data_IF_116015355390
#
_entry.id   IF_116015355390
#
_cell.length_a   1.000
_cell.length_b   1.000
_cell.length_c   1.000
_cell.angle_alpha   90.00
_cell.angle_beta   90.00
_cell.angle_gamma   90.00
#
_symmetry.space_group_name_H-M   'P 1'
#
loop_
_entity.id
_entity.type
_entity.pdbx_description
1 polymer ?
#
# COMPACT_ATOMS: atom_id res chain seq x y z
N UNK A 1 15.19 13.86 -10.61
CA UNK A 1 14.58 13.86 -8.92
C UNK A 1 13.59 13.16 -8.56
N UNK A 2 12.19 13.76 -9.02
CA UNK A 2 10.96 13.56 -8.64
C UNK A 2 10.51 12.05 -8.70
N UNK A 3 11.09 11.38 -9.79
CA UNK A 3 10.27 9.99 -10.37
C UNK A 3 11.22 8.75 -9.47
N UNK A 4 12.61 9.29 -8.72
CA UNK A 4 13.76 8.23 -8.22
C UNK A 4 12.68 7.83 -6.72
N UNK A 5 12.12 9.52 -6.53
CA UNK A 5 11.88 9.70 -4.84
C UNK A 5 10.43 9.02 -4.75
N UNK A 6 9.54 9.19 -6.13
CA UNK A 6 8.04 8.79 -6.24
C UNK A 6 8.52 7.01 -6.36
N UNK A 7 9.35 5.87 -7.02
CA UNK A 7 9.70 5.03 -7.21
C UNK A 7 9.90 4.22 -5.89
N UNK A 8 10.90 5.19 -4.79
CA UNK A 8 10.92 4.70 -3.79
C UNK A 8 10.08 4.38 -2.69
N UNK A 9 9.30 5.51 -2.73
CA UNK A 9 7.94 5.83 -2.21
C UNK A 9 7.34 4.33 -2.26
N UNK A 10 7.21 4.32 -3.60
CA UNK A 10 6.24 3.20 -3.96
C UNK A 10 6.52 1.42 -3.25
N UNK A 11 7.99 1.31 -3.43
CA UNK A 11 8.95 0.25 -3.06
C UNK A 11 8.49 -0.02 -1.66
N UNK A 12 9.03 1.06 -0.40
CA UNK A 12 8.49 0.93 0.41
C UNK A 12 7.04 0.68 0.98
N UNK A 13 5.88 1.17 0.14
CA UNK A 13 4.40 0.84 0.59
C UNK A 13 4.28 -0.74 -0.07
N UNK A 14 5.10 -1.25 -1.24
CA UNK A 14 4.22 -2.45 -1.48
C UNK A 14 5.32 -3.36 -0.56
N UNK A 15 6.41 -2.88 0.06
CA UNK A 15 7.26 -3.87 1.05
C UNK A 15 6.19 -3.80 2.58
N UNK A 16 5.69 -2.42 2.68
CA UNK A 16 4.53 -2.73 4.09
C UNK A 16 3.77 -2.90 3.90
N UNK A 17 2.95 -3.39 2.72
CA UNK A 17 1.72 -4.31 2.35
C UNK A 17 1.62 -6.10 1.82
N UNK A 18 3.27 -6.24 2.02
CA UNK A 18 3.66 -7.40 2.31
C UNK A 18 4.23 -7.65 3.46
N UNK A 19 4.47 -6.75 4.74
CA UNK A 19 4.51 -7.05 6.14
C UNK A 19 3.31 -6.98 6.01
N UNK A 20 2.01 -6.73 6.14
CA UNK A 20 0.41 -6.75 6.52
C UNK A 20 0.02 -8.24 6.64
N UNK A 21 0.66 -8.27 5.03
CA UNK A 21 0.12 -9.80 4.98
C UNK A 21 0.52 -10.91 5.25
N UNK A 22 2.08 -10.89 5.88
CA UNK A 22 2.87 -11.64 6.72
C UNK A 22 2.31 -11.95 7.90
N UNK A 23 1.79 -10.25 8.76
CA UNK A 23 1.74 -10.24 10.22
C UNK A 23 -0.05 -10.54 10.39
N UNK A 24 -0.63 -9.90 9.40
CA UNK A 24 -2.19 -10.54 9.27
C UNK A 24 -2.99 -9.47 9.53
N UNK A 25 -2.49 -8.25 9.72
CA UNK A 25 -3.07 -7.04 10.60
C UNK A 25 -2.88 -5.92 9.25
N UNK A 26 -3.63 -4.99 9.20
CA UNK A 26 -3.12 -3.52 8.37
C UNK A 26 -3.13 -2.63 8.89
N UNK A 27 -2.69 -1.13 9.05
CA UNK A 27 -2.63 -0.20 9.65
C UNK A 27 -3.76 0.60 9.04
N UNK A 28 -4.77 1.49 9.20
CA UNK A 28 -5.61 2.60 8.70
C UNK A 28 -5.44 3.62 9.41
N UNK A 29 -6.58 3.41 10.43
CA UNK A 29 -6.65 4.28 11.42
C UNK A 29 -6.82 3.64 13.11
N UNK A 30 -7.00 2.27 13.22
CA UNK A 30 -7.16 1.61 13.88
C UNK A 30 -6.17 0.38 13.20
N UNK A 31 -6.01 -0.64 14.23
CA UNK A 31 -4.55 -1.83 14.02
C UNK A 31 -6.53 -3.01 13.20
N UNK A 32 -6.11 -3.02 12.20
CA UNK A 32 -7.57 -3.97 11.59
C UNK A 32 -6.81 -5.28 11.49
N UNK A 33 -7.50 -6.32 12.56
CA UNK A 33 -6.93 -7.86 11.99
C UNK A 33 -7.93 -8.23 10.67
N UNK A 34 -7.08 -9.58 10.44
CA UNK A 34 -7.65 -10.28 9.33
C UNK A 34 -8.91 -10.88 9.89
N UNK A 35 -8.62 -11.40 11.29
CA UNK A 35 -9.86 -12.52 12.14
C UNK A 35 -11.43 -11.55 12.37
N UNK A 36 -10.97 -10.47 12.71
CA UNK A 36 -11.67 -9.36 13.18
C UNK A 36 -12.76 -8.86 12.42
N UNK A 37 -12.23 -8.55 11.29
CA UNK A 37 -12.91 -7.13 10.57
C UNK A 37 -12.05 -7.80 9.25
N UNK A 38 -12.54 -8.93 7.97
CA UNK A 38 -11.78 -9.41 7.06
C UNK A 38 -11.98 -8.46 5.61
N UNK A 39 -13.39 -8.03 5.63
CA UNK A 39 -13.64 -7.21 4.58
C UNK A 39 -12.88 -6.10 4.25
N UNK A 40 -13.07 -5.43 5.97
CA UNK A 40 -12.24 -4.05 6.34
C UNK A 40 -10.45 -4.27 6.08
N UNK A 41 -9.44 -5.38 6.02
CA UNK A 41 -8.78 -5.64 6.38
C UNK A 41 -8.26 -5.61 4.66
N UNK A 42 -8.95 -6.36 4.34
CA UNK A 42 -9.08 -6.95 2.34
C UNK A 42 -9.28 -5.08 1.43
N UNK A 43 -9.93 -4.31 2.13
CA UNK A 43 -10.08 -3.25 1.16
C UNK A 43 -8.78 -1.90 1.77
N UNK A 44 -8.32 -2.31 3.09
CA UNK A 44 -6.90 -1.89 3.33
C UNK A 44 -6.12 -2.19 2.20
N UNK A 45 -5.73 -3.42 2.69
CA UNK A 45 -4.78 -3.61 1.87
C UNK A 45 -4.83 -3.81 0.02
N UNK A 46 -5.59 -3.27 -0.66
CA UNK A 46 -6.23 -3.15 -1.41
C UNK A 46 -6.24 -1.38 -2.27
N UNK A 47 -5.98 -0.68 -0.67
CA UNK A 47 -5.80 0.47 -0.49
C UNK A 47 -4.59 1.19 -0.89
N UNK A 48 -4.29 0.51 0.12
CA UNK A 48 -2.57 0.63 0.47
C UNK A 48 -1.46 0.13 -0.88
N UNK A 49 -1.87 -0.97 -1.36
CA UNK A 49 -1.18 -1.71 -3.13
C UNK A 49 -1.74 -0.64 -3.78
N UNK A 50 -2.63 -0.16 -4.11
CA UNK A 50 -3.36 1.25 -5.44
C UNK A 50 -2.51 2.59 -5.13
N UNK A 51 -2.08 2.89 -3.74
CA UNK A 51 -1.09 3.74 -3.37
C UNK A 51 -0.20 3.25 -3.89
N UNK A 52 0.65 2.56 -3.40
CA UNK A 52 1.97 2.08 -3.63
C UNK A 52 1.79 1.93 -5.34
N UNK A 53 1.10 0.95 -6.01
CA UNK A 53 0.88 1.44 -7.43
C UNK A 53 0.91 2.76 -8.10
N UNK A 54 0.10 3.50 -7.49
CA UNK A 54 -0.27 5.07 -7.87
C UNK A 54 1.34 5.87 -8.08
N UNK A 55 2.04 5.43 -6.83
CA UNK A 55 3.47 5.95 -7.13
C UNK A 55 4.05 5.98 -8.51
N UNK A 56 3.87 4.56 -9.20
CA UNK A 56 4.52 4.47 -10.39
C UNK A 56 4.20 4.77 -11.55
N UNK A 57 2.77 5.08 -11.71
CA UNK A 57 1.87 5.26 -12.79
C UNK A 57 2.10 6.86 -12.66
N UNK A 58 2.48 7.88 -11.45
CA UNK A 58 2.90 9.54 -11.38
C UNK A 58 3.80 9.69 -12.02
N UNK A 59 5.10 8.89 -13.05
CA UNK A 59 5.89 9.28 -14.12
C UNK A 59 5.41 9.02 -14.96
N UNK A 60 4.02 8.64 -15.63
CA UNK A 60 3.69 8.43 -16.48
C UNK A 60 2.63 9.35 -17.29
N UNK A 61 2.13 10.12 -16.67
CA UNK A 61 0.88 11.22 -16.49
C UNK A 61 2.31 12.48 -17.46
N UNK A 62 2.85 12.07 -18.27
CA UNK A 62 3.57 13.38 -19.33
C UNK A 62 3.31 12.98 -20.76
N UNK A 63 1.60 13.39 -21.02
CA UNK A 63 1.77 13.07 -22.43
C UNK A 63 0.58 14.03 -22.69
#
# INVERSE_FOLDING_TARGET
MVSFFWRIVGVVLLSWVAWDLYAGYTLLYDVIYRTEDPLMYWIGIALWTALGLSCFFSSSRQE
#
